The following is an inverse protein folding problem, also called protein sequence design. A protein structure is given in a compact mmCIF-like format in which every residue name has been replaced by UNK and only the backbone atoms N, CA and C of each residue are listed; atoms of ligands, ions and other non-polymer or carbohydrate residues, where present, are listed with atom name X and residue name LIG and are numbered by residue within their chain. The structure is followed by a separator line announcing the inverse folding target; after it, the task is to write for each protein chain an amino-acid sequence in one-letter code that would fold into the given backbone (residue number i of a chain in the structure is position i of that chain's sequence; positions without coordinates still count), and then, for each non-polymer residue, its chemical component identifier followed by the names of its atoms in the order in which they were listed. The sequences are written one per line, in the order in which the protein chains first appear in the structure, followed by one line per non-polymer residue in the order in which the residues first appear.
data_IF_634447237669
#
_entry.id   IF_634447237669
#
_cell.length_a   1.000
_cell.length_b   1.000
_cell.length_c   1.000
_cell.angle_alpha   90.00
_cell.angle_beta   90.00
_cell.angle_gamma   90.00
#
_symmetry.space_group_name_H-M   'P 1'
#
loop_
_entity.id
_entity.type
_entity.pdbx_description
1 polymer ?
#
# COMPACT_ATOMS: atom_id res chain seq x y z
N UNK A 1 6.21 3.70 -17.43
CA UNK A 1 6.78 1.84 -17.65
C UNK A 1 6.27 1.20 -17.70
N UNK A 2 5.65 0.31 -18.88
CA UNK A 2 4.68 -0.50 -19.09
C UNK A 2 6.20 -1.99 -19.01
N UNK A 3 6.33 -2.53 -18.05
CA UNK A 3 6.56 -3.74 -17.65
C UNK A 3 5.53 -4.86 -17.84
N UNK A 4 5.49 -6.15 -18.26
CA UNK A 4 4.90 -7.50 -18.42
C UNK A 4 5.49 -7.97 -17.35
N UNK A 5 4.28 -9.24 -17.23
CA UNK A 5 4.70 -10.43 -15.97
C UNK A 5 5.78 -11.39 -16.56
N UNK A 6 6.19 -10.99 -17.90
CA UNK A 6 7.40 -12.06 -18.47
C UNK A 6 8.77 -11.47 -17.95
N UNK A 7 8.60 -10.42 -18.21
CA UNK A 7 9.89 -9.67 -17.86
C UNK A 7 10.84 -9.75 -15.81
N UNK A 8 9.62 -9.85 -15.10
CA UNK A 8 9.99 -10.49 -14.19
C UNK A 8 10.43 -12.11 -13.94
N UNK A 9 10.05 -12.81 -14.95
CA UNK A 9 10.39 -14.37 -14.58
C UNK A 9 12.02 -14.39 -14.51
N UNK A 10 12.88 -13.79 -15.17
CA UNK A 10 14.26 -14.21 -14.97
C UNK A 10 14.85 -14.24 -13.82
N UNK A 11 14.08 -13.52 -12.87
CA UNK A 11 14.51 -12.94 -11.51
C UNK A 11 13.85 -14.21 -10.09
N UNK A 12 13.27 -14.67 -10.81
CA UNK A 12 12.26 -15.41 -9.70
C UNK A 12 12.56 -16.68 -9.61
N UNK A 13 12.11 -17.54 -8.62
CA UNK A 13 12.87 -18.51 -7.90
C UNK A 13 11.32 -18.88 -7.14
N UNK A 14 10.74 -20.75 -7.37
CA UNK A 14 9.47 -20.57 -6.96
C UNK A 14 9.93 -21.67 -5.92
N UNK A 15 9.37 -22.06 -4.56
CA UNK A 15 9.55 -22.90 -4.02
C UNK A 15 7.67 -23.11 -3.57
N UNK A 16 7.52 -24.92 -2.82
CA UNK A 16 6.03 -25.27 -3.00
C UNK A 16 6.17 -26.15 -1.40
N UNK A 17 5.12 -25.64 -1.09
CA UNK A 17 4.92 -26.23 0.42
C UNK A 17 3.21 -26.64 0.40
N UNK A 18 3.00 -27.57 1.77
CA UNK A 18 1.80 -27.93 1.70
C UNK A 18 0.89 -26.74 2.73
N UNK A 19 0.06 -26.55 1.51
CA UNK A 19 -1.26 -25.63 2.32
C UNK A 19 -1.78 -25.79 3.85
N UNK A 20 -1.97 -24.89 5.00
CA UNK A 20 -1.73 -24.65 6.00
C UNK A 20 -2.98 -24.87 6.33
N UNK A 21 -4.02 -25.23 5.94
CA UNK A 21 -5.18 -25.20 6.42
C UNK A 21 -6.31 -26.82 6.64
N UNK A 22 -7.10 -26.91 7.80
CA UNK A 22 -8.19 -27.30 7.98
C UNK A 22 -8.64 -28.36 6.53
N UNK A 23 -8.07 -29.58 6.60
CA UNK A 23 -8.31 -30.94 5.05
C UNK A 23 -8.26 -31.57 5.21
N UNK A 24 -8.91 -32.58 3.94
CA UNK A 24 -8.39 -33.96 3.82
C UNK A 24 -7.50 -34.77 3.63
N UNK A 25 -7.13 -35.56 2.93
CA UNK A 25 -6.53 -36.73 2.79
C UNK A 25 -5.34 -35.85 1.32
N UNK A 26 -6.15 -35.02 0.66
CA UNK A 26 -5.43 -33.56 -0.36
C UNK A 26 -4.59 -33.25 0.15
N UNK A 27 -5.18 -32.41 1.09
CA UNK A 27 -4.19 -31.09 1.86
C UNK A 27 -3.10 -31.58 1.98
N UNK A 28 -3.11 -32.34 3.23
CA UNK A 28 -2.30 -32.98 4.04
C UNK A 28 -1.03 -33.60 3.37
N UNK A 29 -1.66 -34.09 1.71
CA UNK A 29 -0.71 -34.67 1.21
C UNK A 29 0.16 -33.66 -0.33
N UNK A 30 -0.58 -33.53 -0.89
CA UNK A 30 -0.36 -32.16 -1.93
C UNK A 30 0.48 -31.32 -1.62
N UNK A 31 1.28 -30.65 -1.76
CA UNK A 31 2.39 -29.35 -2.16
C UNK A 31 1.67 -28.44 -3.06
N UNK A 32 0.41 -27.54 -2.93
CA UNK A 32 -0.33 -27.16 -3.72
C UNK A 32 -0.31 -25.49 -3.56
N UNK A 33 0.30 -25.14 -2.09
CA UNK A 33 0.97 -23.96 -1.82
C UNK A 33 2.23 -23.50 -2.54
N UNK A 34 2.42 -22.29 -3.12
CA UNK A 34 3.33 -21.90 -3.88
C UNK A 34 4.09 -20.65 -3.13
N UNK A 35 5.39 -20.81 -3.21
CA UNK A 35 5.93 -19.28 -2.58
C UNK A 35 6.66 -18.80 -3.47
N UNK A 36 6.72 -17.50 -4.50
CA UNK A 36 8.20 -17.22 -5.31
C UNK A 36 8.65 -15.95 -4.44
N UNK A 37 10.18 -16.10 -4.75
CA UNK A 37 10.89 -15.26 -4.54
C UNK A 37 11.24 -14.58 -5.42
N UNK A 38 11.41 -13.25 -5.38
CA UNK A 38 12.55 -12.66 -6.59
C UNK A 38 13.62 -11.67 -6.29
N UNK A 39 14.46 -12.16 -6.81
CA UNK A 39 15.81 -11.14 -6.54
C UNK A 39 15.77 -10.06 -7.31
N UNK A 40 15.50 -8.77 -6.30
CA UNK A 40 15.64 -7.50 -7.27
C UNK A 40 16.89 -7.19 -7.63
N UNK A 41 17.82 -7.45 -7.40
CA UNK A 41 19.14 -6.94 -7.45
C UNK A 41 19.78 -7.58 -9.03
N UNK A 42 19.41 -8.69 -9.38
CA UNK A 42 19.66 -9.38 -10.86
C UNK A 42 18.87 -8.66 -11.68
N UNK A 43 17.18 -8.31 -11.38
CA UNK A 43 16.59 -7.44 -12.49
C UNK A 43 17.64 -6.78 -13.08
N UNK A 44 17.44 -7.02 -14.45
CA UNK A 44 17.84 -5.27 -15.59
C UNK A 44 16.36 -4.53 -15.74
N UNK A 45 15.45 -4.80 -15.05
CA UNK A 45 14.24 -3.62 -15.97
C UNK A 45 14.00 -2.49 -14.86
N UNK A 46 14.43 -2.58 -13.73
CA UNK A 46 14.63 -1.96 -12.40
C UNK A 46 15.66 -0.55 -12.35
N UNK A 47 15.82 0.73 -12.71
CA UNK A 47 16.93 1.56 -12.16
C UNK A 47 17.27 2.16 -10.73
N UNK A 48 18.19 1.88 -10.32
CA UNK A 48 18.34 2.12 -9.02
C UNK A 48 17.56 2.96 -8.40
N UNK A 49 17.46 4.15 -8.31
CA UNK A 49 15.89 4.52 -7.46
C UNK A 49 14.84 3.88 -7.48
N UNK A 50 14.43 3.11 -8.74
CA UNK A 50 13.14 2.47 -8.51
C UNK A 50 13.51 0.97 -7.19
N UNK A 51 14.72 0.15 -7.65
CA UNK A 51 15.28 -0.85 -6.84
C UNK A 51 14.76 -0.39 -5.24
N UNK A 52 15.61 0.78 -5.13
CA UNK A 52 15.98 1.90 -3.91
C UNK A 52 13.94 1.70 -3.12
N UNK A 53 13.33 2.21 -4.29
CA UNK A 53 11.83 2.49 -3.52
C UNK A 53 11.07 1.08 -3.28
N UNK A 54 10.87 0.14 -4.35
CA UNK A 54 10.75 -1.18 -3.95
C UNK A 54 10.83 -1.62 -2.91
N UNK A 55 12.89 -1.58 -2.36
CA UNK A 55 12.74 -1.80 -0.85
C UNK A 55 12.24 -1.76 -0.19
N UNK A 56 11.77 0.21 -0.18
CA UNK A 56 11.56 0.43 0.97
C UNK A 56 10.11 0.32 0.83
N UNK A 57 9.07 0.61 0.27
CA UNK A 57 7.98 0.17 0.15
C UNK A 57 7.54 -1.20 0.60
N UNK A 58 8.43 -2.36 0.05
CA UNK A 58 8.62 -3.78 0.55
C UNK A 58 9.09 -4.64 1.48
N UNK A 59 9.83 -2.94 1.97
CA UNK A 59 10.16 -3.78 2.99
C UNK A 59 9.46 -4.96 4.08
N UNK A 60 8.25 -5.10 4.32
CA UNK A 60 7.83 -5.99 5.40
C UNK A 60 7.84 -7.34 4.49
N UNK A 61 8.25 -7.51 3.61
CA UNK A 61 7.76 -8.98 2.22
C UNK A 61 9.73 -9.27 2.14
N UNK A 62 10.36 -8.90 2.47
CA UNK A 62 11.79 -8.96 2.51
C UNK A 62 12.23 -10.19 3.36
N UNK A 63 13.45 -11.10 2.54
CA UNK A 63 13.49 -12.02 3.37
C UNK A 63 14.95 -12.00 4.25
N UNK A 64 15.69 -12.85 4.58
CA UNK A 64 17.20 -12.14 5.63
C UNK A 64 17.68 -12.28 4.26
N UNK A 65 17.77 -12.94 3.19
CA UNK A 65 18.19 -12.51 2.14
C UNK A 65 18.65 -11.34 1.34
N UNK A 66 17.36 -10.30 1.90
CA UNK A 66 17.32 -9.24 0.77
C UNK A 66 16.02 -9.57 -0.26
N UNK A 67 15.07 -10.82 -0.57
CA UNK A 67 14.44 -11.21 -1.55
C UNK A 67 13.40 -10.87 -1.08
N UNK A 68 12.28 -10.39 -2.06
CA UNK A 68 10.79 -10.20 -1.99
C UNK A 68 10.08 -11.77 -2.26
N UNK A 69 9.49 -11.97 -1.02
CA UNK A 69 8.83 -13.09 -1.15
C UNK A 69 7.26 -12.63 -1.48
N UNK A 70 6.70 -13.69 -2.15
CA UNK A 70 5.11 -13.77 -2.07
C UNK A 70 4.85 -14.99 -2.26
N UNK A 71 3.37 -14.97 -1.69
CA UNK A 71 2.65 -16.98 -1.13
C UNK A 71 1.25 -16.59 -1.40
N UNK A 72 1.01 -17.69 -2.24
CA UNK A 72 -0.01 -18.52 -2.26
C UNK A 72 -0.40 -20.26 -2.30
N UNK A 73 -1.87 -19.91 -1.75
CA UNK A 73 -2.77 -21.41 -1.18
C UNK A 73 -3.76 -21.44 -1.36
N UNK A 74 -4.23 -20.00 -2.16
CA UNK A 74 -5.81 -20.11 -2.49
C UNK A 74 -6.68 -20.94 -3.58
N UNK A 75 -5.77 -21.43 -4.17
CA UNK A 75 -6.13 -22.49 -5.47
C UNK A 75 -5.67 -23.77 -4.81
N UNK A 76 -6.67 -24.71 -5.43
CA UNK A 76 -6.86 -26.28 -5.73
C UNK A 76 -5.05 -26.93 -6.29
N UNK A 77 -4.50 -26.12 -7.37
CA UNK A 77 -3.42 -26.48 -8.47
C UNK A 77 -1.70 -25.67 -7.99
N UNK A 78 -1.34 -26.13 -7.62
CA UNK A 78 0.14 -26.01 -7.99
C UNK A 78 0.17 -24.87 -8.98
N UNK A 79 0.04 -24.56 -10.05
CA UNK A 79 0.21 -24.12 -11.41
C UNK A 79 -0.68 -22.92 -11.24
N UNK A 80 -2.11 -23.02 -10.65
CA UNK A 80 -2.35 -21.59 -10.28
C UNK A 80 -1.82 -21.16 -9.11
N UNK A 81 -1.54 -21.71 -8.42
CA UNK A 81 -1.03 -20.93 -7.10
C UNK A 81 0.24 -20.21 -7.48
N UNK A 82 1.06 -20.52 -8.76
CA UNK A 82 2.04 -19.69 -9.04
C UNK A 82 1.96 -18.61 -9.89
N UNK A 83 0.87 -18.61 -10.97
CA UNK A 83 0.34 -17.39 -11.62
C UNK A 83 -0.29 -16.51 -10.43
N UNK A 84 -0.51 -16.80 -9.41
CA UNK A 84 -1.39 -16.09 -8.17
C UNK A 84 0.01 -15.49 -7.82
N UNK A 85 0.90 -16.27 -7.68
CA UNK A 85 1.96 -15.51 -6.68
C UNK A 85 2.55 -14.21 -8.00
N UNK A 86 2.93 -14.70 -8.99
CA UNK A 86 3.13 -13.93 -10.32
C UNK A 86 2.47 -12.37 -10.30
N UNK A 87 1.15 -12.94 -10.42
CA UNK A 87 0.25 -11.71 -10.63
C UNK A 87 0.25 -10.80 -9.25
N UNK A 88 -0.10 -11.20 -7.96
CA UNK A 88 0.45 -10.61 -6.67
C UNK A 88 2.03 -9.93 -6.70
N UNK A 89 2.76 -10.46 -7.28
CA UNK A 89 4.43 -9.34 -7.11
C UNK A 89 4.56 -8.50 -8.00
N UNK A 90 3.47 -9.00 -9.30
CA UNK A 90 3.64 -7.57 -10.31
C UNK A 90 3.07 -6.18 -10.36
N UNK A 91 1.28 -6.32 -9.23
CA UNK A 91 1.11 -5.50 -8.43
C UNK A 91 1.52 -4.86 -7.46
N UNK A 92 2.18 -5.73 -6.97
CA UNK A 92 3.13 -4.99 -5.47
C UNK A 92 4.17 -4.52 -6.19
N UNK A 93 5.00 -4.90 -6.93
CA UNK A 93 5.64 -3.59 -7.87
C UNK A 93 5.40 -2.86 -8.49
N UNK A 94 4.18 -3.00 -9.02
CA UNK A 94 3.55 -1.73 -10.00
C UNK A 94 3.50 -1.02 -8.89
N UNK A 95 2.48 -1.20 -7.72
CA UNK A 95 1.81 0.24 -6.96
C UNK A 95 3.06 0.56 -5.58
N UNK A 96 4.10 0.12 -5.78
CA UNK A 96 5.87 0.49 -5.09
C UNK A 96 5.92 1.41 -6.21
N UNK A 97 6.28 1.22 -7.47
CA UNK A 97 6.35 2.14 -8.12
C UNK A 97 5.63 3.23 -8.26
N UNK A 98 4.33 3.26 -8.24
CA UNK A 98 3.68 4.03 -8.16
C UNK A 98 4.07 5.84 -7.23
N UNK A 99 4.49 6.69 -7.95
CA UNK A 99 4.63 7.75 -7.40
C UNK A 99 3.57 8.77 -7.19
N UNK A 100 3.01 8.64 -5.74
CA UNK A 100 1.35 10.51 -6.02
C UNK A 100 2.00 11.41 -5.77
N UNK A 101 1.30 12.15 -6.39
CA UNK A 101 1.30 13.63 -6.70
C UNK A 101 1.16 14.41 -5.05
N UNK A 102 2.11 15.07 -4.99
CA UNK A 102 2.26 15.22 -3.88
C UNK A 102 1.13 16.61 -3.22
N UNK A 103 0.62 16.02 -2.26
CA UNK A 103 -0.71 17.08 -2.15
C UNK A 103 -0.85 18.65 -1.93
N UNK A 104 -1.04 19.60 -2.56
CA UNK A 104 -0.83 21.09 -2.53
C UNK A 104 -1.74 21.58 -0.84
N UNK A 105 -1.56 21.98 -0.32
CA UNK A 105 -2.54 22.30 0.45
C UNK A 105 -3.24 23.59 0.33
N UNK A 106 -4.50 23.50 0.59
CA UNK A 106 -5.25 24.76 0.47
C UNK A 106 -5.63 25.41 1.37
N UNK A 107 -5.90 26.79 0.86
CA UNK A 107 -6.40 28.10 1.79
C UNK A 107 -7.65 27.62 1.81
N UNK A 108 -7.62 28.41 3.34
CA UNK A 108 -9.23 28.27 3.79
C UNK A 108 -10.30 28.88 2.76
N UNK A 109 -11.44 28.92 2.53
CA UNK A 109 -11.94 29.59 1.50
C UNK A 109 -12.48 30.97 2.03
N UNK A 110 -12.52 31.95 0.84
CA UNK A 110 -13.24 33.49 1.20
C UNK A 110 -14.15 33.14 2.07
N UNK A 111 -15.02 32.48 2.12
CA UNK A 111 -16.72 32.10 2.75
C UNK A 111 -16.27 32.02 3.80
N UNK A 112 -15.52 30.87 4.04
CA UNK A 112 -14.77 30.83 5.39
C UNK A 112 -14.11 31.57 6.08
N UNK A 113 -13.19 32.49 5.50
CA UNK A 113 -12.82 33.77 6.55
C UNK A 113 -13.69 34.66 7.10
N UNK A 114 -14.67 35.16 5.58
CA UNK A 114 -15.91 36.30 6.07
C UNK A 114 -16.58 35.61 7.02
N UNK A 115 -17.41 34.79 7.46
CA UNK A 115 -18.17 33.80 8.21
C UNK A 115 -17.09 33.94 9.45
N UNK A 116 -16.06 33.45 9.46
CA UNK A 116 -15.31 33.68 10.93
C UNK A 116 -15.00 35.04 11.24
N UNK A 117 -15.12 35.96 10.21
CA UNK A 117 -15.14 37.70 10.64
C UNK A 117 -16.58 38.23 11.55
N UNK A 118 -17.57 37.44 10.88
CA UNK A 118 -19.00 38.10 11.05
C UNK A 118 -19.21 37.10 12.43
N UNK A 119 -18.81 36.38 12.43
CA UNK A 119 -19.00 35.34 14.14
C UNK A 119 -18.33 35.88 14.76
N UNK A 120 -17.04 36.74 14.32
CA UNK A 120 -16.37 37.30 15.92
C UNK A 120 -16.71 38.27 16.24
N UNK A 121 -17.28 39.02 15.05
CA UNK A 121 -18.33 40.28 15.40
C UNK A 121 -19.58 40.42 16.38
N UNK A 122 -20.32 39.55 16.20
CA UNK A 122 -21.82 39.07 16.64
C UNK A 122 -21.22 38.27 17.97
N UNK A 123 -20.02 37.86 18.23
CA UNK A 123 -19.85 37.44 19.38
C UNK A 123 -19.42 38.47 20.46
N UNK A 124 -18.17 39.73 20.13
CA UNK A 124 -18.37 40.81 20.83
C UNK A 124 -19.55 41.42 20.83
N UNK A 125 -20.38 41.46 20.22
CA UNK A 125 -21.02 42.13 20.31
C UNK A 125 -22.58 41.78 21.36
N UNK A 126 -22.90 40.48 21.30
CA UNK A 126 -23.09 39.50 22.80
C UNK A 126 -22.71 40.15 24.17
N UNK A 127 -21.35 39.74 23.88
CA UNK A 127 -20.24 40.48 25.17
C UNK A 127 -20.63 41.83 25.72
N UNK A 128 -20.89 43.03 24.41
CA UNK A 128 -21.16 44.03 25.58
C UNK A 128 -22.11 44.24 25.57
N UNK A 129 -23.45 43.74 25.04
CA UNK A 129 -24.75 43.99 25.98
C UNK A 129 -25.09 42.93 27.23
N UNK A 130 -24.30 42.09 27.15
CA UNK A 130 -24.24 41.62 28.23
C UNK A 130 -23.64 42.30 30.27
N UNK A 131 -22.72 42.92 29.68
CA UNK A 131 -22.33 43.73 30.62
C UNK A 131 -22.79 44.92 30.77
N UNK A 132 -23.94 45.83 29.53
CA UNK A 132 -24.67 46.57 30.47
C UNK A 132 -26.00 46.83 30.79
N UNK A 133 -26.30 45.73 30.63
CA UNK A 133 -27.84 44.50 31.75
C UNK A 133 -27.04 44.56 32.75
N UNK A 134 -26.37 44.11 33.49
CA UNK A 134 -25.58 43.86 34.96
C UNK A 134 -25.61 45.06 35.67
N UNK A 135 -25.03 45.85 34.88
CA UNK A 135 -25.34 47.46 35.62
C UNK A 135 -26.12 48.58 35.64
N UNK A 136 -27.61 48.02 35.70
CA UNK A 136 -29.06 48.63 35.77
C UNK A 136 -29.45 48.15 37.00
N UNK A 137 -29.22 47.54 38.18
CA UNK A 137 -29.84 47.33 39.29
C UNK A 137 -29.44 47.57 40.70
#
# INVERSE_FOLDING_TARGET
MDFSKEDLLPGISFKTSRSGGKGGQNVNKVSSKAELNYNLEESSIFNDLQKKRIKEKLSNRQTASGMIQVVSDEERSQYLNKERCLDKLFHLIHKALHVAKPRKATKPSKASVEKRLQEKQQKALKKLNRRRGAADF
#
